data_IF_975505568545
#
_entry.id   IF_975505568545
#
_cell.length_a   1.000
_cell.length_b   1.000
_cell.length_c   1.000
_cell.angle_alpha   90.00
_cell.angle_beta   90.00
_cell.angle_gamma   90.00
#
_symmetry.space_group_name_H-M   'P 1'
#
loop_
_entity.id
_entity.type
_entity.pdbx_description
1 polymer ?
#
# COMPACT_ATOMS: atom_id res chain seq x y z
N UNK A 1 -13.84 -5.72 -1.30
CA UNK A 1 -13.21 -6.03 -1.87
C UNK A 1 -11.92 -7.40 -1.32
N UNK A 2 -11.21 -5.87 -0.77
CA UNK A 2 -10.24 -6.73 0.49
C UNK A 2 -9.96 -7.98 1.34
N UNK A 3 -11.37 -7.66 2.04
CA UNK A 3 -12.02 -8.89 2.88
C UNK A 3 -13.05 -9.99 2.10
N UNK A 4 -13.66 -9.60 0.74
CA UNK A 4 -13.99 -10.49 0.06
C UNK A 4 -12.28 -11.62 -0.99
N UNK A 5 -11.48 -11.00 -1.25
CA UNK A 5 -10.47 -11.71 -1.61
C UNK A 5 -9.83 -12.58 -0.05
N UNK A 6 -9.88 -11.46 0.95
CA UNK A 6 -8.73 -12.40 2.13
C UNK A 6 -10.03 -14.00 2.68
N UNK A 7 -11.57 -13.44 2.54
CA UNK A 7 -12.49 -14.58 2.53
C UNK A 7 -12.23 -16.23 1.88
N UNK A 8 -12.13 -15.54 0.35
CA UNK A 8 -12.37 -16.42 -0.27
C UNK A 8 -10.70 -17.23 -0.19
N UNK A 9 -9.59 -16.64 -0.08
CA UNK A 9 -8.13 -17.07 0.53
C UNK A 9 -8.61 -17.72 1.57
N UNK A 10 -8.64 -17.68 2.86
CA UNK A 10 -8.75 -18.45 3.75
C UNK A 10 -9.99 -19.22 3.87
N UNK A 11 -10.83 -19.28 3.00
CA UNK A 11 -11.64 -20.43 3.12
C UNK A 11 -10.91 -22.02 2.34
N UNK A 12 -10.61 -21.36 1.03
CA UNK A 12 -9.68 -22.37 0.00
C UNK A 12 -8.94 -23.20 1.06
N UNK A 13 -7.85 -22.72 2.25
CA UNK A 13 -7.16 -23.78 2.72
C UNK A 13 -7.65 -24.27 4.11
N UNK A 14 -7.15 -25.07 4.46
CA UNK A 14 -7.49 -26.13 5.91
C UNK A 14 -7.28 -25.35 6.93
N UNK A 15 -7.65 -25.00 8.06
CA UNK A 15 -7.13 -24.39 9.20
C UNK A 15 -5.72 -25.08 9.61
N UNK A 16 -5.42 -26.72 9.34
CA UNK A 16 -4.15 -27.44 9.71
C UNK A 16 -3.34 -27.57 9.02
N UNK A 17 -3.26 -26.65 7.20
CA UNK A 17 -2.16 -26.32 6.91
C UNK A 17 -0.97 -25.72 7.39
N UNK A 18 0.17 -26.02 7.29
CA UNK A 18 1.24 -25.38 8.16
C UNK A 18 1.65 -24.75 7.17
N UNK A 19 2.27 -23.32 7.25
CA UNK A 19 2.76 -21.73 7.39
C UNK A 19 4.09 -21.90 8.03
N UNK A 20 4.89 -22.01 6.68
CA UNK A 20 6.49 -21.39 7.49
C UNK A 20 6.64 -19.94 7.17
N UNK A 21 8.03 -19.36 7.14
CA UNK A 21 8.14 -18.15 6.79
C UNK A 21 8.01 -17.92 5.15
N UNK A 22 8.46 -18.82 4.21
CA UNK A 22 8.34 -18.86 3.32
C UNK A 22 6.87 -18.71 2.00
N UNK A 23 6.21 -19.65 2.72
CA UNK A 23 4.53 -19.78 2.63
C UNK A 23 4.23 -18.73 2.78
N UNK A 24 3.89 -17.97 4.13
CA UNK A 24 2.89 -17.01 4.15
C UNK A 24 3.73 -15.37 3.35
N UNK A 25 5.52 -15.68 3.49
CA UNK A 25 5.99 -14.61 2.52
C UNK A 25 5.21 -14.40 1.51
N UNK A 26 5.23 -15.64 0.62
CA UNK A 26 4.39 -15.86 -0.86
C UNK A 26 2.84 -15.55 -0.94
N UNK A 27 2.49 -16.22 0.36
CA UNK A 27 0.81 -16.10 0.83
C UNK A 27 0.24 -14.71 0.89
N UNK A 28 1.17 -13.80 1.50
CA UNK A 28 0.93 -12.07 1.42
C UNK A 28 0.89 -11.44 0.27
N UNK A 29 2.01 -11.89 -0.53
CA UNK A 29 2.02 -11.76 -1.83
C UNK A 29 1.46 -11.92 -3.13
N UNK A 30 1.38 -12.90 -3.24
CA UNK A 30 -0.26 -13.07 -3.82
C UNK A 30 -1.37 -12.77 -3.47
N UNK A 31 -2.08 -12.43 -2.47
CA UNK A 31 -2.87 -11.98 -1.60
C UNK A 31 -2.84 -10.52 -2.51
N UNK A 32 -1.94 -9.37 -2.56
CA UNK A 32 -2.07 -8.43 -2.92
C UNK A 32 -1.40 -8.25 -4.27
N UNK A 33 -1.00 -9.20 -4.36
CA UNK A 33 -0.70 -9.44 -6.69
C UNK A 33 -2.40 -9.13 -6.82
N UNK A 34 -2.90 -10.42 -6.58
CA UNK A 34 -4.55 -10.88 -7.07
C UNK A 34 -5.20 -9.24 -6.37
N UNK A 35 -4.87 -8.39 -5.31
CA UNK A 35 -6.14 -7.34 -5.10
C UNK A 35 -5.21 -6.05 -6.38
N UNK A 36 -3.89 -5.86 -6.23
CA UNK A 36 -3.13 -5.11 -7.42
C UNK A 36 -4.10 -4.99 -8.42
N UNK A 37 -3.92 -6.29 -8.97
CA UNK A 37 -4.23 -6.97 -10.68
C UNK A 37 -6.02 -6.81 -10.30
N UNK A 38 -6.66 -6.89 -9.12
CA UNK A 38 -7.85 -6.94 -9.29
C UNK A 38 -8.60 -5.60 -9.74
N UNK A 39 -9.68 -5.33 -11.06
CA UNK A 39 -10.12 -4.34 -11.53
C UNK A 39 -9.24 -3.50 -12.09
N UNK A 40 -8.41 -4.44 -12.71
CA UNK A 40 -7.61 -3.79 -14.12
C UNK A 40 -6.73 -3.18 -14.10
N UNK A 41 -5.98 -2.83 -14.76
CA UNK A 41 -4.58 -2.32 -14.41
C UNK A 41 -4.38 -0.69 -13.39
N UNK A 42 -3.96 -0.88 -12.44
CA UNK A 42 -3.75 0.81 -11.98
C UNK A 42 -4.97 0.80 -11.37
N UNK A 43 -6.12 -0.09 -11.02
CA UNK A 43 -7.41 0.12 -10.68
C UNK A 43 -7.62 0.66 -8.89
N UNK A 44 -6.72 0.20 -8.15
CA UNK A 44 -6.52 0.17 -6.76
C UNK A 44 -5.73 1.61 -6.66
N UNK A 45 -5.41 2.67 -7.84
CA UNK A 45 -4.72 3.54 -7.14
C UNK A 45 -5.55 4.35 -7.63
N UNK A 46 -6.31 4.02 -9.03
CA UNK A 46 -7.59 4.99 -9.04
C UNK A 46 -8.38 5.34 -8.47
N UNK A 47 -8.22 4.04 -7.33
CA UNK A 47 -9.80 3.89 -6.34
C UNK A 47 -9.26 5.54 -5.02
N UNK A 48 -7.65 4.89 -4.55
CA UNK A 48 -6.93 5.49 -3.69
C UNK A 48 -6.84 7.15 -3.82
N UNK A 49 -7.30 7.54 -5.50
CA UNK A 49 -6.42 9.34 -6.18
C UNK A 49 -8.10 9.77 -6.29
N UNK A 50 -9.03 9.21 -6.57
CA UNK A 50 -10.47 9.49 -6.76
C UNK A 50 -10.92 10.10 -5.31
N UNK A 51 -10.65 9.23 -4.94
CA UNK A 51 -11.05 9.96 -3.00
C UNK A 51 -10.67 10.69 -2.23
N UNK A 52 -8.76 10.72 -2.51
CA UNK A 52 -8.37 11.78 -1.88
C UNK A 52 -8.60 12.97 -2.87
N UNK A 53 -8.89 13.11 -4.39
CA UNK A 53 -8.91 14.08 -4.76
C UNK A 53 -10.14 15.07 -4.83
N UNK A 54 -11.32 14.06 -4.08
CA UNK A 54 -12.75 14.42 -3.71
C UNK A 54 -12.30 14.77 -2.33
N UNK A 55 -11.97 14.89 -1.65
CA UNK A 55 -11.39 15.48 -0.23
C UNK A 55 -10.84 16.49 -0.62
N UNK A 56 -9.67 16.90 -1.15
CA UNK A 56 -8.81 17.74 -1.45
C UNK A 56 -9.66 19.23 -2.36
N UNK A 57 -10.85 18.19 -3.19
CA UNK A 57 -11.84 19.55 -4.28
C UNK A 57 -12.67 20.26 -3.54
N UNK A 58 -13.23 18.75 -2.21
CA UNK A 58 -14.62 19.90 -1.34
C UNK A 58 -13.58 20.86 -0.55
N UNK A 59 -12.31 20.50 0.45
CA UNK A 59 -11.76 21.17 1.35
C UNK A 59 -11.72 22.43 0.69
N UNK A 60 -11.03 22.52 -0.33
CA UNK A 60 -10.87 23.99 -1.25
C UNK A 60 -11.82 24.70 -2.28
N UNK A 61 -12.96 24.00 -2.33
CA UNK A 61 -14.21 24.68 -2.67
C UNK A 61 -14.53 26.15 -1.47
N UNK A 62 -14.68 25.31 -0.20
CA UNK A 62 -14.77 26.28 0.96
C UNK A 62 -13.83 27.29 1.28
N UNK A 63 -12.63 26.91 0.43
CA UNK A 63 -11.46 27.89 1.08
C UNK A 63 -10.95 28.76 0.91
N UNK A 64 -11.36 28.93 -0.87
CA UNK A 64 -10.89 29.52 -2.12
C UNK A 64 -12.11 30.74 -2.21
N UNK A 65 -11.65 31.61 -2.79
CA UNK A 65 -12.75 32.81 -3.37
C UNK A 65 -12.97 32.57 -4.95
N UNK A 66 -14.68 32.93 -5.09
CA UNK A 66 -15.35 32.39 -6.36
C UNK A 66 -14.15 32.88 -7.53
N UNK A 67 -13.47 34.08 -7.75
CA UNK A 67 -12.26 34.32 -8.81
C UNK A 67 -11.17 33.52 -9.32
N UNK A 68 -10.41 32.92 -8.26
CA UNK A 68 -9.67 32.49 -7.86
C UNK A 68 -10.14 30.43 -7.83
N UNK A 69 -11.20 30.35 -7.88
CA UNK A 69 -11.86 28.91 -7.92
C UNK A 69 -11.48 28.73 -9.44
N UNK A 70 -11.80 29.63 -10.33
CA UNK A 70 -11.44 29.01 -12.33
C UNK A 70 -10.65 28.95 -12.28
N UNK A 71 -9.45 29.84 -11.69
CA UNK A 71 -8.00 29.88 -12.32
C UNK A 71 -7.24 28.40 -11.35
N UNK A 72 -7.53 28.08 -10.59
CA UNK A 72 -7.29 27.06 -9.19
C UNK A 72 -8.09 25.66 -10.48
N UNK A 73 -9.51 25.79 -11.04
CA UNK A 73 -9.65 24.75 -11.53
C UNK A 73 -9.08 23.85 -12.79
N UNK A 74 -8.63 24.98 -13.88
CA UNK A 74 -7.65 24.75 -14.43
C UNK A 74 -5.84 24.49 -14.30
N UNK A 75 -5.48 24.91 -13.21
CA UNK A 75 -4.27 24.77 -12.35
C UNK A 75 -4.66 23.37 -12.29
N UNK A 76 -5.56 22.80 -11.41
CA UNK A 76 -6.07 21.53 -10.54
C UNK A 76 -6.13 20.44 -12.11
N UNK A 77 -6.66 21.28 -12.92
CA UNK A 77 -6.38 20.11 -14.07
C UNK A 77 -5.40 19.88 -14.71
N UNK A 78 -4.40 20.80 -14.91
CA UNK A 78 -3.04 20.31 -15.63
C UNK A 78 -2.45 19.35 -14.33
N UNK A 79 -2.84 19.80 -13.10
CA UNK A 79 -1.77 18.79 -11.80
C UNK A 79 -2.52 17.60 -11.81
N UNK A 80 -3.62 17.17 -11.70
CA UNK A 80 -4.12 16.25 -11.87
C UNK A 80 -3.97 15.29 -13.11
N UNK A 81 -3.74 15.70 -14.47
CA UNK A 81 -3.06 15.20 -15.40
C UNK A 81 -2.24 14.76 -15.64
N UNK A 82 -1.12 15.65 -14.95
CA UNK A 82 0.71 15.13 -14.55
C UNK A 82 0.70 14.16 -13.30
N UNK A 83 -0.34 14.18 -12.25
CA UNK A 83 -0.28 12.63 -11.80
C UNK A 83 -0.92 11.56 -12.14
N UNK A 84 -1.79 12.09 -13.43
CA UNK A 84 -2.34 10.64 -13.80
C UNK A 84 -0.91 10.40 -14.58
N UNK A 85 -0.31 11.06 -15.32
CA UNK A 85 1.06 10.65 -16.44
C UNK A 85 1.74 10.06 -15.68
N UNK A 86 2.30 10.16 -14.29
CA UNK A 86 2.98 10.16 -13.19
C UNK A 86 2.27 8.21 -12.15
N UNK A 87 0.99 8.33 -12.24
CA UNK A 87 0.86 7.07 -11.86
C UNK A 87 0.50 5.79 -12.94
N UNK A 88 1.08 6.41 -14.11
CA UNK A 88 0.65 5.51 -15.32
C UNK A 88 2.44 5.00 -15.78
N UNK A 89 3.64 5.44 -15.03
CA UNK A 89 5.01 5.38 -14.96
C UNK A 89 5.12 4.38 -14.33
N UNK A 90 6.70 3.93 -15.25
CA UNK A 90 7.30 2.17 -14.81
C UNK A 90 8.04 2.77 -13.67
N UNK A 91 8.42 3.55 -13.83
CA UNK A 91 9.19 4.36 -12.58
C UNK A 91 8.15 4.54 -11.20
N UNK A 92 6.88 4.79 -11.47
CA UNK A 92 6.21 4.67 -10.17
C UNK A 92 5.32 3.45 -9.96
N UNK A 93 5.24 2.23 -10.77
CA UNK A 93 4.80 1.44 -10.69
C UNK A 93 6.16 0.34 -9.71
N UNK A 94 7.29 0.59 -10.36
CA UNK A 94 8.41 0.06 -9.44
C UNK A 94 8.55 0.01 -8.68
N UNK A 95 8.52 1.89 -8.05
CA UNK A 95 9.06 2.14 -6.48
C UNK A 95 7.48 1.65 -5.73
N UNK A 96 6.40 1.24 -6.63
CA UNK A 96 5.35 0.49 -5.41
C UNK A 96 5.82 -0.56 -5.40
N UNK A 97 6.14 -1.43 -6.39
CA UNK A 97 6.57 -3.10 -5.85
C UNK A 97 7.82 -3.01 -5.04
N UNK A 98 8.44 -2.20 -5.10
CA UNK A 98 9.92 -2.52 -4.05
C UNK A 98 9.67 -2.09 -2.76
N UNK A 99 8.28 -1.12 -2.56
CA UNK A 99 7.97 -0.46 -1.54
C UNK A 99 6.92 -1.95 -0.64
N UNK A 100 6.25 -2.30 -1.63
CA UNK A 100 5.07 -3.55 -0.99
C UNK A 100 6.19 -4.63 -0.50
N UNK A 101 7.11 -4.89 -1.34
CA UNK A 101 8.52 -5.97 -1.35
C UNK A 101 8.54 -5.62 0.66
N UNK A 102 8.97 -4.67 0.62
CA UNK A 102 9.93 -4.41 1.90
C UNK A 102 9.25 -4.16 3.31
N UNK A 103 7.63 -4.01 2.91
CA UNK A 103 6.75 -3.68 3.78
C UNK A 103 6.35 -5.40 4.20
N UNK A 104 6.46 -6.50 3.45
CA UNK A 104 5.51 -7.62 3.29
C UNK A 104 6.94 -8.48 4.21
N UNK A 105 8.18 -8.18 3.81
CA UNK A 105 9.69 -8.79 4.36
C UNK A 105 9.40 -8.11 5.69
N UNK A 106 9.34 -6.94 6.41
CA UNK A 106 9.24 -6.34 7.54
C UNK A 106 8.22 -6.89 8.03
N UNK A 107 7.15 -7.14 7.79
CA UNK A 107 5.78 -7.90 8.23
C UNK A 107 6.25 -9.29 8.89
N UNK A 108 6.79 -9.93 7.33
CA UNK A 108 6.82 -11.59 8.00
C UNK A 108 8.65 -11.93 8.86
N UNK A 109 8.95 -10.51 9.24
CA UNK A 109 10.05 -10.52 10.11
C UNK A 109 8.84 -10.14 11.67
N UNK A 110 8.33 -9.41 11.75
CA UNK A 110 7.53 -9.01 12.89
C UNK A 110 6.54 -10.37 13.73
N UNK A 111 6.15 -11.29 12.18
CA UNK A 111 5.06 -12.26 13.14
C UNK A 111 6.47 -13.85 13.59
N UNK A 112 7.54 -13.31 12.71
CA UNK A 112 8.12 -14.94 13.70
C UNK A 112 9.14 -14.29 14.41
N UNK A 113 9.42 -13.00 15.27
CA UNK A 113 9.50 -12.41 16.47
C UNK A 113 8.14 -12.42 17.55
N UNK A 114 6.83 -12.43 16.80
CA UNK A 114 5.56 -12.49 18.09
C UNK A 114 5.52 -13.81 17.81
N UNK A 115 6.24 -15.37 17.34
CA UNK A 115 5.36 -16.61 17.31
C UNK A 115 6.72 -17.05 18.03
N UNK A 116 8.06 -16.30 18.50
CA UNK A 116 9.06 -17.06 18.91
C UNK A 116 9.67 -17.66 17.53
N UNK A 117 11.70 -17.70 17.86
CA UNK A 117 12.35 -18.26 16.98
C UNK A 117 12.13 -19.69 15.99
N UNK A 118 11.79 -20.64 17.23
CA UNK A 118 11.65 -22.21 16.25
C UNK A 118 9.98 -22.34 15.77
N UNK A 119 8.86 -22.20 16.04
CA UNK A 119 7.85 -22.52 15.43
C UNK A 119 7.63 -21.95 14.18
N UNK A 120 8.08 -20.43 13.24
CA UNK A 120 7.87 -20.88 12.18
C UNK A 120 8.35 -20.84 11.16
N UNK A 121 9.78 -21.41 11.63
CA UNK A 121 10.64 -22.40 10.54
C UNK A 121 10.25 -23.62 10.21
N UNK A 122 9.56 -24.19 11.85
CA UNK A 122 9.28 -25.63 11.59
C UNK A 122 7.67 -25.47 10.84
N UNK A 123 7.06 -24.35 10.67
CA UNK A 123 6.11 -24.59 10.68
C UNK A 123 4.86 -24.32 10.81
N UNK A 124 3.89 -23.25 11.32
CA UNK A 124 2.33 -23.15 11.88
C UNK A 124 1.23 -23.41 11.52
N UNK A 125 0.51 -24.08 12.28
CA UNK A 125 -0.54 -24.45 11.11
C UNK A 125 -1.34 -22.94 11.43
N UNK A 126 -2.06 -22.61 10.43
CA UNK A 126 -2.93 -21.56 9.91
C UNK A 126 -4.19 -21.18 10.82
N UNK A 127 -4.53 -21.89 11.74
CA UNK A 127 -5.66 -21.67 12.86
C UNK A 127 -4.85 -20.95 14.39
N UNK A 128 -3.34 -21.18 14.08
CA UNK A 128 -2.80 -20.24 15.23
C UNK A 128 -1.99 -18.81 15.02
N UNK A 129 -1.82 -18.83 13.40
CA UNK A 129 -1.23 -17.97 12.39
C UNK A 129 -2.47 -17.21 12.53
N UNK A 130 -3.79 -17.33 11.96
CA UNK A 130 -5.04 -16.22 12.08
C UNK A 130 -4.81 -15.22 12.90
N UNK A 131 -4.85 -15.37 14.71
CA UNK A 131 -5.05 -14.16 15.32
C UNK A 131 -3.48 -13.77 15.58
N UNK A 132 -2.26 -14.19 15.30
CA UNK A 132 -1.42 -13.59 15.03
C UNK A 132 -1.33 -12.15 14.22
N UNK A 133 -1.81 -12.55 12.93
CA UNK A 133 -1.88 -11.39 11.46
C UNK A 133 -3.12 -10.36 12.34
N UNK A 134 -4.07 -11.04 12.88
CA UNK A 134 -5.01 -9.98 13.42
C UNK A 134 -4.45 -8.92 14.54
N UNK A 135 -3.81 -9.17 14.76
CA UNK A 135 -2.86 -8.30 16.18
C UNK A 135 -1.65 -7.46 15.30
N UNK A 136 -1.66 -7.79 14.31
CA UNK A 136 -0.66 -6.87 13.20
C UNK A 136 -1.70 -5.92 12.74
N UNK A 137 -2.69 -6.15 12.69
CA UNK A 137 -4.04 -4.93 12.44
C UNK A 137 -3.80 -3.66 12.70
N UNK A 138 -3.57 -3.27 13.76
CA UNK A 138 -3.62 -1.87 14.90
C UNK A 138 -2.15 -1.50 14.22
N UNK A 139 -0.78 -1.93 14.16
CA UNK A 139 0.32 -1.31 13.89
C UNK A 139 0.88 -1.21 12.49
N UNK A 140 -0.40 -1.89 11.18
CA UNK A 140 -0.25 -1.38 9.71
C UNK A 140 -1.65 -0.34 9.52
N UNK A 141 -2.41 0.38 10.83
CA UNK A 141 -3.44 0.89 10.73
C UNK A 141 -2.63 2.04 11.72
N UNK A 142 -1.47 2.24 12.24
CA UNK A 142 -1.02 3.20 12.87
C UNK A 142 -0.75 4.45 12.17
N UNK A 143 -0.83 5.71 13.28
CA UNK A 143 -0.89 7.21 12.35
C UNK A 143 0.60 7.28 11.75
N UNK A 144 1.25 8.00 10.95
CA UNK A 144 2.05 7.64 9.76
C UNK A 144 3.16 7.92 10.42
N UNK A 145 3.53 9.02 11.51
CA UNK A 145 4.82 9.30 12.01
C UNK A 145 5.20 7.85 13.06
N UNK A 146 3.82 7.15 13.61
CA UNK A 146 4.23 5.82 14.78
C UNK A 146 4.50 4.92 13.97
N UNK A 147 4.05 4.75 12.57
CA UNK A 147 3.61 3.50 11.69
C UNK A 147 5.45 3.35 11.32
N UNK A 148 5.44 2.05 11.47
CA UNK A 148 7.07 1.46 11.11
C UNK A 148 7.11 1.39 9.85
N UNK A 149 5.99 1.17 8.99
CA UNK A 149 5.92 0.69 7.86
C UNK A 149 6.10 1.73 6.70
N UNK A 150 5.16 2.94 7.22
CA UNK A 150 5.44 4.29 6.15
C UNK A 150 6.40 5.14 6.50
N UNK A 151 7.15 4.57 7.67
CA UNK A 151 8.65 5.82 7.92
C UNK A 151 9.80 4.26 6.82
N UNK A 152 9.33 2.97 6.96
CA UNK A 152 10.28 2.28 5.98
C UNK A 152 10.61 2.84 4.82
N UNK A 153 8.82 2.87 4.06
CA UNK A 153 8.86 3.09 2.52
C UNK A 153 9.35 4.79 2.48
N UNK A 154 9.08 5.64 3.47
CA UNK A 154 9.66 6.94 3.40
C UNK A 154 11.13 7.17 3.38
N UNK A 155 11.93 6.17 4.04
CA UNK A 155 13.44 6.03 4.30
C UNK A 155 14.13 5.37 3.04
N UNK A 156 13.20 5.05 1.80
CA UNK A 156 13.67 3.93 0.84
C UNK A 156 14.06 5.56 0.31
N UNK A 157 15.67 4.59 -0.52
CA UNK A 157 16.20 5.81 -1.88
C UNK A 157 15.85 5.87 -2.95
N UNK A 158 15.18 4.66 -3.17
CA UNK A 158 14.26 4.57 -4.21
C UNK A 158 13.02 5.90 -4.24
N UNK A 159 12.57 6.17 -3.09
CA UNK A 159 11.61 6.98 -2.96
C UNK A 159 12.03 8.88 -2.98
N UNK A 160 13.39 8.48 -2.02
CA UNK A 160 13.46 9.57 -2.34
C UNK A 160 14.51 10.45 -3.60
N UNK A 161 15.03 9.19 -4.47
CA UNK A 161 15.37 9.98 -5.96
C UNK A 161 14.18 10.13 -6.22
N UNK A 162 12.54 9.46 -6.44
CA UNK A 162 11.53 9.67 -7.62
C UNK A 162 10.97 11.20 -6.53
N UNK A 163 10.84 11.46 -5.50
CA UNK A 163 10.27 12.81 -5.39
C UNK A 163 11.85 14.00 -6.04
N UNK A 164 12.60 13.42 -5.24
CA UNK A 164 13.95 14.38 -6.25
C UNK A 164 13.57 14.82 -7.75
N UNK A 165 13.04 13.82 -8.42
CA UNK A 165 13.21 14.08 -9.99
C UNK A 165 11.65 14.38 -10.55
N UNK A 166 10.78 14.58 -9.41
CA UNK A 166 9.61 14.98 -9.93
C UNK A 166 9.43 16.61 -9.50
N UNK A 167 10.32 16.73 -8.27
CA UNK A 167 10.24 18.45 -7.67
C UNK A 167 11.12 19.05 -8.83
N UNK A 168 12.24 18.47 -9.16
CA UNK A 168 13.29 18.94 -10.14
C UNK A 168 12.49 19.17 -11.66
N UNK A 169 11.32 18.76 -11.73
CA UNK A 169 10.67 18.96 -13.22
C UNK A 169 10.06 19.83 -13.23
N UNK A 170 9.09 20.02 -11.53
CA UNK A 170 8.04 20.94 -11.48
C UNK A 170 8.63 22.55 -11.47
N UNK A 171 10.37 22.51 -11.22
CA UNK A 171 11.05 23.77 -11.47
C UNK A 171 11.40 24.34 -12.54
N UNK A 172 11.09 23.53 -13.73
CA UNK A 172 11.72 23.98 -15.12
C UNK A 172 10.31 24.27 -15.71
#
# INVERSE_FOLDING_TARGET
>A
MLVSALVAFCCLRQLRDLFNTTVLHDTIAQILDVFMKSGGPQHWLHQFMVETRAVLSRTLWTLVKLKDRQRWWCSWGCVANRTKELENSNEFEHIVEQSVKKVIDSLVEDLKVQAGVGDLSAGVPLAKLLPRVALMSPRLLEKPNNNKFIQMIRNMQEVEVFFTLIYSDMQS
#
